data_IF_310255623576
#
_entry.id   IF_310255623576
#
_cell.length_a   1.000
_cell.length_b   1.000
_cell.length_c   1.000
_cell.angle_alpha   90.00
_cell.angle_beta   90.00
_cell.angle_gamma   90.00
#
_symmetry.space_group_name_H-M   'P 1'
#
loop_
_entity.id
_entity.type
_entity.pdbx_description
1 polymer ?
#
# COMPACT_ATOMS: atom_id res chain seq x y z
N UNK A 1 -41.04 -8.70 19.46
CA UNK A 1 -41.98 -9.39 20.40
C UNK A 1 -42.69 -10.70 19.72
N UNK A 2 -42.83 -11.29 20.82
CA UNK A 2 -44.37 -12.32 20.41
C UNK A 2 -45.43 -10.95 21.29
N UNK A 3 -46.75 -11.36 20.59
CA UNK A 3 -48.17 -10.23 20.24
C UNK A 3 -49.18 -11.60 20.26
N UNK A 4 -50.23 -11.84 21.28
CA UNK A 4 -51.23 -12.60 21.55
C UNK A 4 -52.31 -11.82 20.69
N UNK A 5 -53.08 -11.89 19.69
CA UNK A 5 -54.01 -11.38 18.93
C UNK A 5 -55.74 -12.17 19.46
N UNK A 6 -56.83 -11.86 20.06
CA UNK A 6 -57.54 -12.33 20.38
C UNK A 6 -58.67 -11.53 19.51
N UNK A 7 -59.38 -12.90 18.57
CA UNK A 7 -60.89 -12.13 18.13
C UNK A 7 -61.69 -13.20 18.59
N UNK A 8 -63.02 -11.45 19.02
CA UNK A 8 -63.91 -12.15 19.47
C UNK A 8 -65.11 -12.29 18.59
N UNK A 9 -66.06 -12.83 18.38
CA UNK A 9 -67.61 -12.59 17.25
C UNK A 9 -68.47 -11.89 18.53
N UNK A 10 -69.45 -11.73 17.50
CA UNK A 10 -70.63 -10.95 18.56
C UNK A 10 -71.34 -11.81 19.72
N UNK A 11 -71.18 -13.03 19.57
CA UNK A 11 -71.68 -14.50 20.58
C UNK A 11 -71.10 -14.44 21.45
N UNK A 12 -69.90 -13.35 21.67
CA UNK A 12 -68.63 -13.74 22.71
C UNK A 12 -67.48 -14.90 22.82
N UNK A 13 -67.20 -15.90 21.44
CA UNK A 13 -66.80 -16.61 21.11
C UNK A 13 -65.65 -15.88 20.76
N UNK A 14 -64.13 -16.28 21.64
CA UNK A 14 -63.03 -15.97 21.48
C UNK A 14 -62.17 -16.94 20.66
N UNK A 15 -60.99 -16.74 19.93
CA UNK A 15 -59.96 -16.80 19.70
C UNK A 15 -58.52 -16.78 19.25
N UNK A 16 -57.75 -17.48 19.98
CA UNK A 16 -56.28 -16.40 20.34
C UNK A 16 -55.51 -16.93 19.00
N UNK A 17 -54.44 -16.34 18.65
CA UNK A 17 -53.33 -16.57 17.78
C UNK A 17 -52.49 -15.94 18.32
N UNK A 18 -50.86 -15.94 17.95
CA UNK A 18 -49.72 -15.65 18.64
C UNK A 18 -49.05 -15.07 17.01
N UNK A 19 -48.49 -13.63 16.99
CA UNK A 19 -47.55 -12.99 16.14
C UNK A 19 -46.26 -13.27 16.24
N UNK A 20 -45.27 -13.36 15.96
CA UNK A 20 -43.78 -13.19 16.24
C UNK A 20 -43.81 -11.82 15.10
N UNK A 21 -43.26 -10.68 15.84
CA UNK A 21 -42.64 -9.53 15.47
C UNK A 21 -41.23 -9.16 15.46
N UNK A 22 -40.60 -9.77 14.37
CA UNK A 22 -39.08 -9.60 14.82
C UNK A 22 -38.91 -7.90 14.13
N UNK A 23 -38.55 -7.31 15.08
CA UNK A 23 -37.27 -5.89 15.07
C UNK A 23 -36.50 -6.26 13.35
N UNK A 24 -36.65 -5.36 12.80
CA UNK A 24 -35.95 -5.82 11.55
C UNK A 24 -34.68 -5.64 11.64
N UNK A 25 -34.08 -4.37 12.74
CA UNK A 25 -32.33 -4.64 12.76
C UNK A 25 -31.92 -5.32 14.23
N UNK A 26 -32.29 -6.15 14.74
CA UNK A 26 -31.97 -7.13 15.99
C UNK A 26 -30.60 -7.50 15.14
N UNK A 27 -29.97 -7.59 13.71
CA UNK A 27 -29.23 -8.44 13.63
C UNK A 27 -28.20 -7.35 12.50
N UNK A 28 -28.91 -6.25 12.62
CA UNK A 28 -28.04 -5.35 11.28
C UNK A 28 -26.05 -5.14 12.15
N UNK A 29 -25.46 -5.28 11.30
CA UNK A 29 -24.23 -5.26 11.57
C UNK A 29 -22.98 -5.43 10.70
N UNK A 30 -22.10 -4.43 10.63
CA UNK A 30 -21.01 -4.13 10.15
C UNK A 30 -19.92 -4.32 10.76
N UNK A 31 -18.42 -4.74 10.31
CA UNK A 31 -17.27 -4.57 10.37
C UNK A 31 -16.38 -3.86 9.25
N UNK A 32 -15.07 -2.89 10.08
CA UNK A 32 -14.22 -1.94 9.07
C UNK A 32 -13.10 -2.84 9.42
N UNK A 33 -11.92 -2.64 8.75
CA UNK A 33 -10.70 -2.68 8.46
C UNK A 33 -9.82 -1.88 7.77
N UNK A 34 -8.84 -1.29 8.23
CA UNK A 34 -8.10 -0.61 7.62
C UNK A 34 -6.55 -1.07 7.24
N UNK A 35 -5.89 -0.87 6.54
CA UNK A 35 -4.57 -1.09 5.30
C UNK A 35 -3.99 0.05 5.42
N UNK A 36 -3.32 0.31 5.70
CA UNK A 36 -2.82 1.99 5.03
C UNK A 36 -3.90 2.73 5.38
N UNK A 37 -4.23 3.40 4.18
CA UNK A 37 -5.14 4.24 3.56
C UNK A 37 -6.08 3.57 3.24
N UNK A 38 -6.45 2.94 2.81
CA UNK A 38 -7.70 1.91 2.25
C UNK A 38 -8.53 1.12 3.76
N UNK A 39 -9.73 1.88 4.30
CA UNK A 39 -10.98 1.21 4.48
C UNK A 39 -11.42 0.09 3.69
N UNK A 40 -11.85 -1.01 4.24
CA UNK A 40 -12.43 -2.28 3.74
C UNK A 40 -13.50 -2.03 5.01
N UNK A 41 -14.99 -1.94 4.13
CA UNK A 41 -16.23 -2.10 4.55
C UNK A 41 -16.95 -3.43 4.51
N UNK A 42 -17.05 -4.39 5.43
CA UNK A 42 -18.14 -5.52 5.05
C UNK A 42 -19.30 -5.73 5.72
N UNK A 43 -20.26 -5.68 5.36
CA UNK A 43 -21.99 -5.92 5.84
C UNK A 43 -22.45 -7.11 6.10
N UNK A 44 -22.40 -7.80 7.20
CA UNK A 44 -22.91 -8.72 7.49
C UNK A 44 -24.05 -9.50 7.20
N UNK A 45 -24.82 -8.32 7.72
CA UNK A 45 -26.55 -8.40 7.04
C UNK A 45 -27.29 -6.68 7.23
N UNK A 46 -28.74 -7.24 7.42
CA UNK A 46 -29.51 -6.30 6.35
C UNK A 46 -29.71 -6.37 5.16
N UNK A 47 -30.81 -5.47 4.54
CA UNK A 47 -31.29 -5.61 3.35
C UNK A 47 -30.73 -4.13 2.29
N UNK A 48 -30.05 -4.89 1.64
CA UNK A 48 -29.80 -3.72 0.10
C UNK A 48 -31.16 -2.95 -0.02
N UNK A 49 -31.28 -1.59 -0.83
CA UNK A 49 -29.75 -0.96 -0.92
C UNK A 49 -29.18 -0.24 0.17
N UNK A 50 -28.39 0.16 0.45
CA UNK A 50 -27.34 0.23 1.69
C UNK A 50 -27.05 1.60 1.26
N UNK A 51 -26.57 2.68 2.53
CA UNK A 51 -26.02 4.12 2.36
C UNK A 51 -25.02 4.38 3.84
N UNK A 52 -24.32 4.62 3.17
CA UNK A 52 -23.33 4.92 4.26
C UNK A 52 -22.21 6.81 4.10
N UNK A 53 -22.16 7.15 5.21
CA UNK A 53 -21.31 8.28 5.48
C UNK A 53 -20.52 8.07 6.63
N UNK A 54 -19.63 8.60 6.28
CA UNK A 54 -18.13 9.11 7.17
C UNK A 54 -17.44 10.40 6.87
N UNK A 55 -16.50 10.39 8.56
CA UNK A 55 -15.69 11.87 8.12
C UNK A 55 -14.34 11.42 7.77
N UNK A 56 -13.63 12.37 6.82
CA UNK A 56 -12.32 11.76 6.20
C UNK A 56 -11.69 13.13 6.23
N UNK A 57 -11.06 13.59 7.53
CA UNK A 57 -10.45 14.88 7.86
C UNK A 57 -11.67 16.17 7.70
N UNK A 58 -11.53 16.59 6.86
CA UNK A 58 -12.64 17.99 6.83
C UNK A 58 -13.87 17.80 6.05
N UNK A 59 -13.66 16.61 5.48
CA UNK A 59 -14.92 16.15 4.42
C UNK A 59 -15.92 15.22 4.91
N UNK A 60 -16.95 15.34 4.32
CA UNK A 60 -18.44 14.21 5.18
C UNK A 60 -18.07 13.92 3.54
N UNK A 61 -18.41 12.26 3.86
CA UNK A 61 -18.20 11.47 2.70
C UNK A 61 -19.87 10.89 2.73
N UNK A 62 -20.59 10.67 1.84
CA UNK A 62 -22.00 9.82 1.48
C UNK A 62 -22.19 9.24 0.30
N UNK A 63 -22.72 8.02 0.55
CA UNK A 63 -23.45 7.23 -1.08
C UNK A 63 -24.00 6.40 -0.45
N UNK A 64 -25.01 6.54 -1.40
CA UNK A 64 -26.82 5.55 -1.85
C UNK A 64 -26.60 4.61 -2.68
N UNK A 65 -27.43 3.47 -2.76
CA UNK A 65 -27.66 2.51 -3.38
C UNK A 65 -26.95 1.79 -3.92
N UNK A 66 -26.27 1.47 -2.88
CA UNK A 66 -25.18 0.25 -2.64
C UNK A 66 -25.70 -0.98 -2.59
N UNK A 67 -25.23 -2.06 -3.14
CA UNK A 67 -25.84 -3.29 -3.62
C UNK A 67 -24.87 -4.63 -3.09
N UNK A 68 -23.52 -3.95 -2.36
CA UNK A 68 -22.41 -4.71 -2.51
C UNK A 68 -22.40 -4.90 -0.86
N UNK A 69 -22.02 -6.03 -0.25
CA UNK A 69 -21.73 -6.67 0.75
C UNK A 69 -20.41 -6.19 1.42
N UNK A 70 -18.95 -5.70 0.31
CA UNK A 70 -17.89 -5.44 0.65
C UNK A 70 -17.66 -4.50 -0.59
N UNK A 71 -17.12 -3.56 0.50
CA UNK A 71 -16.44 -2.56 -0.76
C UNK A 71 -15.38 -1.66 -0.04
N UNK A 72 -14.60 -0.82 -0.56
CA UNK A 72 -13.18 -0.22 -0.04
C UNK A 72 -13.66 1.29 -0.62
N UNK A 73 -12.87 2.34 0.46
CA UNK A 73 -12.74 3.48 0.45
C UNK A 73 -11.48 3.97 0.76
N UNK A 74 -10.66 5.03 0.25
CA UNK A 74 -9.77 5.42 0.65
C UNK A 74 -9.80 6.78 1.87
N UNK A 75 -8.75 6.81 2.40
CA UNK A 75 -8.92 7.99 3.25
C UNK A 75 -7.46 8.61 3.17
N UNK A 76 -7.86 10.24 3.14
CA UNK A 76 -7.29 11.45 2.86
C UNK A 76 -6.17 12.09 3.90
N UNK A 77 -6.56 11.18 5.36
CA UNK A 77 -5.91 11.04 6.48
C UNK A 77 -5.75 9.70 7.38
N UNK A 78 -4.82 9.25 7.88
CA UNK A 78 -4.76 7.93 8.96
C UNK A 78 -5.44 8.63 9.98
N UNK A 79 -6.74 8.78 10.71
CA UNK A 79 -7.35 9.18 11.49
C UNK A 79 -7.90 8.14 12.20
N UNK A 80 -8.72 7.89 13.18
CA UNK A 80 -9.79 7.10 13.96
C UNK A 80 -10.88 7.36 13.20
N UNK A 81 -11.78 6.97 12.07
CA UNK A 81 -12.86 6.87 11.23
C UNK A 81 -14.05 5.81 11.89
N UNK A 82 -15.17 6.89 12.09
CA UNK A 82 -16.23 6.20 12.23
C UNK A 82 -17.50 6.21 10.83
N UNK A 83 -17.66 4.89 10.67
CA UNK A 83 -18.71 5.15 9.49
C UNK A 83 -19.78 4.30 9.53
N UNK A 84 -20.80 5.19 9.54
CA UNK A 84 -22.46 4.93 9.61
C UNK A 84 -22.29 3.77 8.32
N UNK A 85 -23.34 2.99 8.62
CA UNK A 85 -24.11 2.12 7.36
C UNK A 85 -25.74 2.05 7.61
N UNK A 86 -26.29 2.34 6.79
CA UNK A 86 -27.96 2.28 6.76
C UNK A 86 -28.43 1.46 5.77
N UNK A 87 -29.04 0.64 6.35
CA UNK A 87 -29.96 -0.19 5.22
C UNK A 87 -31.60 0.27 4.61
N UNK A 88 -32.26 -0.74 3.55
CA UNK A 88 -33.65 -0.22 2.88
C UNK A 88 -34.64 -0.63 4.34
N UNK A 89 -34.43 -0.40 5.75
CA UNK A 89 -35.47 -0.94 6.61
C UNK A 89 -34.86 0.32 7.56
N UNK A 90 -34.24 1.10 7.32
CA UNK A 90 -33.74 1.99 8.32
C UNK A 90 -32.84 2.03 9.15
N UNK A 91 -31.94 0.74 9.41
CA UNK A 91 -31.59 0.06 10.11
C UNK A 91 -30.11 0.48 9.80
N UNK A 92 -29.71 1.34 10.97
CA UNK A 92 -27.85 2.14 10.98
C UNK A 92 -27.18 1.13 11.88
N UNK A 93 -25.71 0.85 11.66
CA UNK A 93 -24.82 0.22 12.10
C UNK A 93 -23.60 0.97 11.86
N UNK A 94 -22.95 1.31 13.02
CA UNK A 94 -21.58 1.75 12.73
C UNK A 94 -20.03 0.85 13.03
N UNK A 95 -19.06 1.11 11.87
CA UNK A 95 -17.90 0.20 12.26
C UNK A 95 -17.07 1.62 12.54
N UNK A 96 -16.07 1.44 13.60
CA UNK A 96 -14.75 2.25 13.90
C UNK A 96 -13.65 1.74 13.60
N UNK A 97 -13.08 2.01 12.91
CA UNK A 97 -11.25 2.08 12.45
C UNK A 97 -10.14 2.95 12.51
N UNK A 98 -8.84 2.31 12.54
CA UNK A 98 -8.00 3.20 12.85
C UNK A 98 -7.00 3.18 11.79
N UNK A 99 -6.76 3.87 10.71
CA UNK A 99 -6.10 3.62 9.62
C UNK A 99 -4.41 3.67 10.34
N UNK A 100 -3.71 3.28 9.34
CA UNK A 100 -2.02 2.89 9.78
C UNK A 100 -1.66 4.72 9.01
N UNK A 101 -0.80 5.39 9.45
CA UNK A 101 -0.15 6.27 9.04
C UNK A 101 0.60 5.91 8.29
N UNK A 102 1.08 5.74 7.06
CA UNK A 102 1.97 5.76 5.63
C UNK A 102 2.93 6.89 5.30
N UNK A 103 2.95 8.13 6.24
CA UNK A 103 3.49 9.03 5.58
C UNK A 103 5.30 9.03 5.75
N UNK A 104 5.54 8.11 6.62
CA UNK A 104 7.22 7.90 6.86
C UNK A 104 7.21 6.47 7.81
N UNK A 105 8.06 6.44 7.59
CA UNK A 105 8.81 4.68 8.31
C UNK A 105 9.83 5.49 9.19
N UNK A 106 10.17 5.24 10.23
CA UNK A 106 11.65 5.25 10.69
C UNK A 106 12.04 3.92 11.50
N UNK A 107 13.91 3.71 10.96
CA UNK A 107 14.67 2.56 10.83
C UNK A 107 15.21 3.00 12.36
N UNK A 108 14.91 1.81 13.18
CA UNK A 108 15.21 1.74 14.78
C UNK A 108 16.72 1.62 14.58
N UNK A 109 17.14 1.03 13.57
CA UNK A 109 18.76 0.21 13.44
C UNK A 109 19.44 1.93 13.77
N UNK A 110 19.15 2.36 12.97
CA UNK A 110 19.36 3.83 13.02
C UNK A 110 19.57 5.45 12.98
N UNK A 111 17.99 5.64 13.22
CA UNK A 111 17.29 6.12 13.48
C UNK A 111 17.43 7.34 12.21
N UNK A 112 17.16 6.84 11.06
CA UNK A 112 17.22 7.37 9.62
C UNK A 112 15.33 7.16 8.99
N UNK A 113 14.92 8.21 8.79
CA UNK A 113 13.16 8.48 8.54
C UNK A 113 13.15 8.59 7.31
N UNK A 114 12.39 7.38 6.36
CA UNK A 114 12.24 7.67 5.48
C UNK A 114 10.47 7.77 4.84
N UNK A 115 10.46 9.02 3.84
CA UNK A 115 9.44 8.96 3.10
C UNK A 115 8.61 8.09 2.21
N UNK A 116 7.92 7.67 2.35
CA UNK A 116 6.57 6.45 1.67
C UNK A 116 5.69 6.79 0.72
N UNK A 117 4.95 5.81 0.13
CA UNK A 117 4.42 6.61 -1.05
C UNK A 117 3.47 5.20 -0.86
N UNK A 118 1.99 5.33 -1.58
CA UNK A 118 0.84 3.86 -1.49
C UNK A 118 0.97 4.39 -3.06
N UNK A 119 1.14 2.99 -4.01
CA UNK A 119 1.01 3.42 -5.55
C UNK A 119 0.30 1.54 -5.49
N UNK A 120 -1.08 2.03 -6.15
CA UNK A 120 -2.04 1.36 -5.77
C UNK A 120 -2.23 0.15 -4.64
N UNK A 121 -2.10 -1.07 -4.38
CA UNK A 121 -2.36 -1.80 -3.13
C UNK A 121 -1.15 -1.77 -2.66
N UNK A 122 -0.04 -1.03 -3.19
CA UNK A 122 1.33 -1.78 -2.37
C UNK A 122 2.01 -0.11 -1.97
N UNK A 123 3.21 -0.29 -0.89
CA UNK A 123 3.59 0.66 -0.17
C UNK A 123 5.24 0.66 -0.07
N UNK A 124 5.47 1.48 -0.48
CA UNK A 124 7.26 1.70 -1.05
C UNK A 124 7.48 2.66 -0.28
N UNK A 125 8.86 2.51 0.20
CA UNK A 125 9.79 3.23 0.55
C UNK A 125 9.69 4.84 -1.06
N UNK A 126 9.66 6.30 -0.45
CA UNK A 126 9.76 6.64 -1.27
C UNK A 126 11.13 7.60 -1.84
N UNK A 127 11.84 7.16 -0.83
CA UNK A 127 13.54 7.38 -0.85
C UNK A 127 14.68 6.30 -0.85
N UNK A 128 15.58 6.59 -1.21
CA UNK A 128 16.76 5.60 -1.29
C UNK A 128 17.01 5.10 0.10
N UNK A 129 16.95 4.02 -0.25
CA UNK A 129 17.97 3.40 0.99
C UNK A 129 19.09 3.58 1.58
N UNK A 130 19.45 3.77 2.71
CA UNK A 130 20.59 4.55 3.04
C UNK A 130 21.32 3.82 4.52
N UNK A 131 21.05 2.62 4.92
CA UNK A 131 21.35 1.93 6.03
C UNK A 131 22.72 1.64 6.21
N UNK A 132 23.77 2.20 6.91
CA UNK A 132 25.56 2.00 6.81
C UNK A 132 25.19 0.43 7.77
N UNK A 133 25.44 -0.59 6.31
CA UNK A 133 25.67 -1.92 6.98
C UNK A 133 27.32 -2.03 7.89
N UNK A 134 27.71 -0.75 7.66
CA UNK A 134 29.33 -0.69 8.59
C UNK A 134 29.91 -2.11 9.02
N UNK A 135 30.23 -3.18 8.32
CA UNK A 135 31.41 -3.71 8.67
C UNK A 135 32.40 -3.59 7.91
N UNK A 136 33.47 -3.99 8.62
CA UNK A 136 35.15 -3.67 8.29
C UNK A 136 35.52 -3.53 6.69
N UNK A 137 34.34 -3.92 5.71
CA UNK A 137 35.10 -3.84 4.61
C UNK A 137 33.93 -3.15 3.53
N UNK A 138 34.67 -2.37 3.18
CA UNK A 138 33.56 -1.49 2.20
C UNK A 138 33.42 -2.09 0.78
N UNK A 139 32.96 -3.46 1.09
CA UNK A 139 32.78 -4.20 -0.38
C UNK A 139 31.52 -4.46 -0.88
N UNK A 140 30.19 -4.03 0.02
CA UNK A 140 29.06 -4.65 -0.09
C UNK A 140 28.17 -3.36 -0.19
N UNK A 141 28.48 -2.24 0.30
CA UNK A 141 27.83 -0.91 0.13
C UNK A 141 28.24 0.44 0.23
N UNK A 142 28.18 1.40 -0.31
CA UNK A 142 28.69 2.41 -1.17
C UNK A 142 27.66 3.65 -1.01
N UNK A 143 28.54 4.68 -0.70
CA UNK A 143 28.24 5.88 -1.15
C UNK A 143 28.32 6.20 -2.57
N UNK A 144 27.92 7.15 -3.52
CA UNK A 144 28.39 7.28 -4.58
C UNK A 144 29.73 7.99 -4.39
N UNK A 145 30.67 7.72 -5.46
CA UNK A 145 32.14 8.08 -5.75
C UNK A 145 32.99 8.56 -3.88
N UNK A 146 32.77 7.10 -2.75
CA UNK A 146 32.90 7.72 -1.79
C UNK A 146 32.52 8.43 -1.14
N UNK A 147 31.79 9.34 -1.33
CA UNK A 147 31.16 10.89 -0.72
C UNK A 147 30.04 10.86 -0.04
N UNK A 148 29.70 10.58 1.28
CA UNK A 148 28.86 10.76 2.36
C UNK A 148 28.21 11.83 1.92
N UNK A 149 29.16 12.73 2.19
CA UNK A 149 29.14 14.58 2.37
C UNK A 149 28.32 14.96 1.06
N UNK A 150 27.85 14.66 0.06
CA UNK A 150 27.42 14.85 -1.32
C UNK A 150 26.26 14.23 -1.50
N UNK A 151 26.28 12.54 -1.34
CA UNK A 151 25.38 11.59 -2.07
C UNK A 151 24.28 11.28 -0.74
N UNK A 152 24.71 10.82 0.18
CA UNK A 152 23.99 9.91 0.89
C UNK A 152 22.61 10.90 1.66
N UNK A 153 22.54 11.84 1.34
CA UNK A 153 21.17 12.58 1.56
C UNK A 153 20.14 12.59 0.25
N UNK A 154 21.00 12.49 -0.72
CA UNK A 154 19.87 12.47 -1.63
C UNK A 154 19.72 11.03 -2.71
N UNK A 155 20.93 10.30 -3.12
CA UNK A 155 20.62 8.90 -3.59
C UNK A 155 21.06 8.00 -2.21
N UNK A 156 21.10 8.15 -1.49
CA UNK A 156 21.30 7.10 -0.21
C UNK A 156 22.85 6.35 -0.46
N UNK A 157 22.82 4.89 -0.41
CA UNK A 157 23.48 4.14 -0.27
C UNK A 157 23.41 3.19 -2.13
N UNK A 158 24.14 2.42 -2.47
CA UNK A 158 24.16 1.33 -3.55
C UNK A 158 24.93 0.33 -2.49
N UNK A 159 24.08 -1.10 -2.79
CA UNK A 159 23.99 -2.10 -2.09
C UNK A 159 24.25 -3.85 -2.93
N UNK A 160 25.59 -4.04 -2.70
CA UNK A 160 25.33 -5.93 -3.06
C UNK A 160 23.92 -6.49 -3.29
N UNK A 161 23.19 -6.78 -4.14
CA UNK A 161 22.43 -7.28 -4.51
C UNK A 161 22.15 -8.61 -3.00
N UNK A 162 23.07 -9.41 -2.83
CA UNK A 162 22.72 -10.18 -1.53
C UNK A 162 22.79 -9.40 -0.26
N UNK A 163 23.21 -8.64 0.15
CA UNK A 163 22.80 -6.97 1.24
C UNK A 163 21.23 -6.50 1.05
N UNK A 164 21.06 -6.37 -0.03
CA UNK A 164 19.92 -6.05 -0.61
C UNK A 164 18.87 -6.73 0.01
N UNK A 165 19.05 -7.63 0.00
CA UNK A 165 18.11 -9.07 0.35
C UNK A 165 17.47 -8.88 2.03
N UNK A 166 19.31 -8.62 2.71
CA UNK A 166 19.50 -8.94 4.23
C UNK A 166 18.99 -7.90 5.02
N UNK A 167 19.29 -6.34 4.26
CA UNK A 167 19.53 -4.82 5.07
C UNK A 167 17.72 -4.96 5.57
N UNK A 168 16.69 -5.50 4.71
CA UNK A 168 15.11 -5.04 4.87
C UNK A 168 14.70 -5.21 6.47
N UNK A 169 14.24 -4.07 7.03
CA UNK A 169 13.71 -3.84 8.38
C UNK A 169 12.65 -4.35 8.37
N UNK A 170 12.60 -4.50 9.47
CA UNK A 170 11.42 -5.77 9.88
C UNK A 170 10.01 -5.03 9.29
N UNK A 171 8.87 -6.15 8.81
CA UNK A 171 8.22 -5.84 7.84
C UNK A 171 8.16 -5.05 6.74
N UNK A 172 9.53 -5.44 5.94
CA UNK A 172 9.59 -4.53 4.69
C UNK A 172 10.27 -6.11 3.79
N UNK A 173 10.21 -5.50 2.51
CA UNK A 173 10.93 -6.38 1.74
C UNK A 173 11.89 -6.26 0.53
N UNK A 174 12.79 -6.50 0.42
CA UNK A 174 13.21 -6.34 -1.63
C UNK A 174 12.16 -6.26 -2.32
N UNK A 175 11.30 -5.65 -2.98
CA UNK A 175 10.28 -6.08 -4.24
C UNK A 175 10.91 -6.88 -5.21
N UNK A 176 9.69 -8.00 -6.09
CA UNK A 176 10.36 -8.73 -6.43
C UNK A 176 9.73 -7.89 -8.01
N UNK A 177 10.52 -8.46 -8.88
CA UNK A 177 9.82 -8.57 -10.59
C UNK A 177 8.31 -8.36 -10.37
N UNK A 178 7.57 -9.04 -9.88
CA UNK A 178 6.10 -8.92 -9.96
C UNK A 178 5.45 -7.56 -8.95
N UNK A 179 6.39 -7.21 -7.90
CA UNK A 179 5.39 -6.24 -7.19
C UNK A 179 5.77 -4.72 -8.68
N UNK A 180 7.32 -4.54 -9.47
CA UNK A 180 7.47 -3.89 -10.18
C UNK A 180 6.60 -3.70 -11.44
N UNK A 181 6.10 -5.20 -11.67
CA UNK A 181 5.15 -5.26 -12.92
C UNK A 181 3.64 -4.89 -12.32
N UNK A 182 3.09 -5.17 -11.13
CA UNK A 182 2.05 -4.85 -10.58
C UNK A 182 1.94 -3.12 -10.40
N UNK A 183 3.15 -2.26 -10.15
CA UNK A 183 3.48 -0.78 -10.18
C UNK A 183 3.28 -0.62 -11.79
N UNK A 184 3.30 -1.05 -12.75
CA UNK A 184 3.64 -0.90 -13.89
C UNK A 184 1.95 -1.32 -14.97
N UNK A 185 1.24 -1.86 -14.11
CA UNK A 185 0.09 -2.11 -14.18
C UNK A 185 -0.81 -0.96 -14.12
N UNK A 186 -0.54 -0.57 -13.13
CA UNK A 186 -1.48 0.92 -12.56
C UNK A 186 -1.74 2.11 -13.45
N UNK A 187 -0.36 2.25 -14.27
CA UNK A 187 -0.66 3.36 -15.49
C UNK A 187 -0.50 2.86 -17.03
N UNK A 188 -0.91 1.66 -17.06
CA UNK A 188 -1.52 1.25 -18.14
C UNK A 188 -0.93 0.57 -19.14
N UNK A 189 0.42 0.95 -19.81
CA UNK A 189 1.95 0.84 -19.82
C UNK A 189 3.03 1.41 -19.81
N UNK A 190 4.42 0.24 -19.81
CA UNK A 190 5.92 0.61 -19.30
C UNK A 190 6.17 2.72 -19.74
N UNK A 191 5.57 2.93 -20.88
CA UNK A 191 6.14 4.91 -20.92
C UNK A 191 5.37 5.64 -19.75
N UNK A 192 4.36 5.14 -19.64
CA UNK A 192 3.05 6.20 -18.12
C UNK A 192 3.78 5.98 -17.29
N UNK A 193 4.18 4.62 -16.90
CA UNK A 193 4.58 4.16 -15.82
C UNK A 193 6.06 4.58 -15.48
N UNK A 194 6.58 4.81 -16.55
CA UNK A 194 8.53 5.23 -16.56
C UNK A 194 8.14 6.62 -16.42
N UNK A 195 7.18 7.20 -16.96
CA UNK A 195 7.25 9.26 -16.33
C UNK A 195 6.46 9.07 -15.10
N UNK A 196 6.09 8.26 -14.52
CA UNK A 196 5.16 7.94 -13.23
C UNK A 196 5.97 8.14 -12.24
N UNK A 197 7.04 7.23 -12.21
CA UNK A 197 8.05 6.85 -11.14
C UNK A 197 9.09 8.26 -11.41
N UNK A 198 9.42 8.47 -12.02
CA UNK A 198 10.48 9.75 -12.12
C UNK A 198 9.82 11.00 -11.12
N UNK A 199 11.52 11.87 -10.67
CA UNK A 199 10.99 12.82 -9.70
C UNK A 199 9.76 13.49 -10.49
N UNK A 200 9.51 13.89 -9.64
CA UNK A 200 7.32 14.53 -9.79
C UNK A 200 6.46 14.62 -11.01
N UNK A 201 6.66 13.30 -10.99
CA UNK A 201 5.77 11.90 -12.31
C UNK A 201 4.13 11.67 -11.18
N UNK A 202 3.44 11.14 -11.49
CA UNK A 202 2.57 10.86 -11.00
C UNK A 202 2.06 9.95 -9.77
N UNK A 203 3.24 9.29 -9.84
CA UNK A 203 3.20 8.55 -8.70
C UNK A 203 3.68 8.85 -7.30
N UNK A 204 4.36 9.42 -7.36
CA UNK A 204 5.19 10.33 -5.99
C UNK A 204 6.12 9.58 -5.56
N UNK A 205 6.60 8.47 -6.30
CA UNK A 205 7.79 7.89 -5.99
C UNK A 205 9.08 8.19 -6.10
N UNK A 206 8.85 9.09 -7.20
CA UNK A 206 9.93 10.43 -7.24
C UNK A 206 11.33 9.53 -6.82
N UNK A 207 11.53 8.51 -8.01
CA UNK A 207 12.87 7.97 -8.31
C UNK A 207 13.88 8.94 -8.84
N UNK A 208 14.94 9.27 -8.51
CA UNK A 208 16.11 10.68 -8.42
C UNK A 208 16.93 8.96 -9.16
N UNK A 209 17.90 9.77 -9.69
CA UNK A 209 19.22 8.92 -10.90
C UNK A 209 20.46 8.90 -9.95
N UNK A 210 19.93 8.06 -8.91
CA UNK A 210 21.38 7.78 -8.53
C UNK A 210 22.98 6.73 -8.81
N UNK A 211 22.45 6.18 -10.07
CA UNK A 211 23.50 5.70 -10.53
C UNK A 211 24.10 4.42 -10.15
N UNK A 212 25.44 3.58 -10.68
CA UNK A 212 25.67 2.19 -10.01
C UNK A 212 27.44 2.19 -9.42
N UNK A 213 27.57 0.97 -9.25
CA UNK A 213 28.96 0.97 -9.43
C UNK A 213 28.86 -0.68 -10.17
N UNK A 214 29.79 -0.60 -11.11
CA UNK A 214 30.54 -1.61 -11.69
C UNK A 214 31.55 -2.09 -11.61
N UNK A 215 32.34 -2.03 -10.83
CA UNK A 215 34.08 -1.68 -10.93
C UNK A 215 34.68 -0.40 -10.41
N UNK A 216 34.00 0.56 -11.14
CA UNK A 216 33.86 1.57 -10.76
C UNK A 216 32.12 2.33 -10.97
N UNK A 217 32.30 4.09 -10.58
CA UNK A 217 30.84 4.65 -10.28
C UNK A 217 30.69 5.16 -11.69
N UNK A 218 29.39 4.79 -11.86
CA UNK A 218 28.61 5.15 -13.53
C UNK A 218 27.32 5.93 -13.21
N UNK A 219 27.59 6.97 -14.10
CA UNK A 219 25.91 6.93 -14.53
C UNK A 219 24.77 7.83 -13.49
N UNK A 220 25.26 8.65 -12.58
CA UNK A 220 25.03 9.65 -11.42
C UNK A 220 24.11 10.81 -12.30
N UNK A 221 23.16 11.32 -12.05
CA UNK A 221 21.96 12.21 -12.07
C UNK A 221 21.92 11.93 -14.33
N UNK A 222 22.58 10.13 -15.18
CA UNK A 222 22.22 10.04 -16.04
C UNK A 222 21.01 8.80 -15.47
N UNK A 223 21.24 8.36 -15.19
CA UNK A 223 20.40 6.42 -14.83
C UNK A 223 20.55 6.38 -13.08
N UNK A 224 19.01 5.58 -13.09
CA UNK A 224 19.05 5.15 -11.93
C UNK A 224 18.81 3.50 -12.04
N UNK A 225 19.25 2.80 -11.00
CA UNK A 225 18.97 1.29 -10.66
C UNK A 225 18.11 1.04 -9.17
N UNK A 226 17.26 0.22 -9.61
CA UNK A 226 16.85 -0.28 -8.17
C UNK A 226 17.21 -1.80 -8.10
N UNK A 227 17.80 -2.37 -7.24
CA UNK A 227 17.61 -3.99 -6.98
C UNK A 227 16.30 -4.77 -6.96
N UNK A 228 15.80 -5.85 -7.33
CA UNK A 228 14.90 -6.49 -6.98
C UNK A 228 15.36 -7.99 -6.52
N UNK A 229 14.31 -8.70 -5.32
CA UNK A 229 14.84 -9.40 -4.77
C UNK A 229 14.41 -11.00 -6.10
N UNK A 230 14.28 -10.50 -6.88
CA UNK A 230 14.07 -11.90 -8.18
C UNK A 230 15.62 -12.17 -9.00
N UNK A 231 15.62 -13.16 -9.66
CA UNK A 231 17.16 -13.82 -9.49
C UNK A 231 16.71 -13.93 -11.12
N UNK A 232 17.35 -14.09 -12.26
CA UNK A 232 17.28 -13.94 -13.73
C UNK A 232 17.43 -15.60 -14.11
N UNK A 233 16.27 -15.81 -14.97
CA UNK A 233 16.32 -17.12 -15.61
C UNK A 233 16.88 -17.17 -16.30
N UNK A 234 17.62 -16.73 -17.54
CA UNK A 234 18.68 -17.03 -18.35
C UNK A 234 19.99 -17.57 -17.64
N UNK A 235 19.93 -16.57 -16.34
CA UNK A 235 21.44 -16.35 -15.91
C UNK A 235 21.56 -15.94 -14.39
N UNK A 236 21.20 -17.24 -13.92
CA UNK A 236 20.88 -17.22 -12.85
C UNK A 236 22.31 -16.13 -11.55
N UNK A 237 22.95 -16.52 -12.14
CA UNK A 237 24.27 -15.76 -11.28
C UNK A 237 23.97 -14.18 -11.01
N UNK A 238 22.94 -13.81 -11.83
CA UNK A 238 22.91 -12.26 -12.27
C UNK A 238 21.53 -12.30 -11.18
N UNK A 239 21.64 -10.83 -10.35
CA UNK A 239 20.29 -10.66 -9.65
C UNK A 239 19.81 -9.94 -10.61
N UNK A 240 18.56 -9.43 -10.47
CA UNK A 240 16.94 -9.08 -11.67
C UNK A 240 17.00 -7.20 -10.71
N UNK A 241 17.69 -6.21 -11.78
CA UNK A 241 17.60 -4.77 -11.45
C UNK A 241 16.56 -3.89 -12.50
N UNK A 242 15.87 -2.80 -11.81
CA UNK A 242 14.98 -2.01 -12.70
C UNK A 242 15.50 -0.80 -12.92
N UNK A 243 15.87 -0.36 -13.93
CA UNK A 243 16.68 1.05 -14.65
C UNK A 243 15.71 1.55 -15.39
N UNK A 244 15.82 3.27 -15.10
CA UNK A 244 15.74 4.17 -15.54
C UNK A 244 16.94 4.34 -16.61
N UNK A 245 16.73 4.34 -17.99
CA UNK A 245 17.93 5.03 -18.71
C UNK A 245 17.55 6.68 -19.56
N UNK A 246 17.94 7.68 -19.55
CA UNK A 246 17.52 9.10 -20.06
C UNK A 246 17.20 8.70 -21.65
N UNK A 247 16.97 8.45 -22.03
CA UNK A 247 17.10 7.96 -23.41
C UNK A 247 16.36 7.01 -24.13
N UNK A 248 15.60 6.34 -23.35
CA UNK A 248 14.27 5.43 -23.36
C UNK A 248 13.17 6.01 -22.36
N UNK A 249 12.19 6.15 -23.40
CA UNK A 249 11.11 6.68 -22.38
C UNK A 249 10.25 5.27 -21.79
N UNK A 250 11.24 4.39 -21.21
CA UNK A 250 11.08 2.83 -20.99
C UNK A 250 11.76 2.42 -19.73
N UNK A 251 11.39 1.36 -18.90
CA UNK A 251 12.34 1.18 -18.06
C UNK A 251 13.17 -0.29 -18.77
N UNK A 252 14.29 -0.29 -17.95
CA UNK A 252 14.80 -1.71 -17.92
C UNK A 252 14.57 -2.47 -17.52
N UNK A 253 14.30 -4.29 -17.51
CA UNK A 253 14.48 -5.08 -16.74
C UNK A 253 15.72 -5.81 -16.87
N UNK A 254 16.76 -6.01 -16.50
CA UNK A 254 17.31 -7.01 -17.02
C UNK A 254 18.66 -7.62 -15.41
N UNK A 255 19.08 -8.40 -15.93
CA UNK A 255 20.11 -9.54 -15.01
C UNK A 255 21.48 -8.20 -14.98
N UNK A 256 22.31 -7.90 -14.01
CA UNK A 256 23.66 -7.59 -13.78
C UNK A 256 24.33 -8.32 -12.28
N UNK A 257 25.53 -8.82 -12.31
CA UNK A 257 26.53 -9.06 -11.55
C UNK A 257 25.78 -8.74 -9.84
N UNK A 258 25.85 -9.95 -9.41
CA UNK A 258 25.39 -9.53 -7.81
C UNK A 258 26.15 -9.05 -6.75
N UNK A 259 27.76 -8.69 -7.03
CA UNK A 259 28.32 -7.91 -6.71
C UNK A 259 28.44 -6.47 -7.57
N UNK A 260 27.72 -5.94 -8.17
CA UNK A 260 27.67 -4.30 -8.46
C UNK A 260 26.45 -3.80 -7.13
N UNK A 261 26.82 -2.06 -7.47
CA UNK A 261 26.20 -1.70 -5.96
C UNK A 261 24.92 -0.94 -7.25
N UNK A 262 23.91 -1.09 -6.37
CA UNK A 262 22.82 -0.46 -7.33
C UNK A 262 21.64 0.19 -6.24
N UNK A 263 21.22 1.08 -6.25
CA UNK A 263 19.64 1.26 -5.11
C UNK A 263 18.91 0.35 -4.74
N UNK A 264 18.43 0.66 -3.83
CA UNK A 264 17.43 -0.03 -2.97
C UNK A 264 16.07 0.36 -2.46
N UNK A 265 15.15 0.21 -2.63
CA UNK A 265 14.06 0.72 -2.15
C UNK A 265 12.82 -0.74 -1.61
N UNK A 266 12.84 -0.18 -0.32
CA UNK A 266 11.75 -1.19 0.03
C UNK A 266 10.01 -1.01 -0.37
N UNK A 267 9.58 -1.70 0.15
CA UNK A 267 7.74 -2.70 -0.13
C UNK A 267 7.70 -3.03 1.00
N UNK A 268 6.65 -2.87 1.52
CA UNK A 268 5.54 -3.50 2.62
C UNK A 268 5.33 -4.95 2.65
N UNK A 269 5.68 -5.95 3.69
CA UNK A 269 5.04 -6.99 3.46
C UNK A 269 3.53 -7.41 3.71
#
# INVERSE_FOLDING_TARGET
GSYEVTVTDANECEKKTTVQVVDPCANFSVSATASAYDLTIAINDGTPPFSYSYSNGNEEITADDINERSFTVELAVAEETTITITDANDCTAEATVEAEDIASFTDERDGQTYELVKIGDQIWFAEHFNYNTNTADSTSSWYYNDDSATYAAEYGRLYTWHVAQEIAPEGWSLPSEADFQAFFDIYGNEVNASKALRVGGASDFDFDLGGLLDGEFYDIDVAGFLWSSSISVDFPEDGIYVGIIPNNDRFDISGADKINGMSVRFIKD
#
